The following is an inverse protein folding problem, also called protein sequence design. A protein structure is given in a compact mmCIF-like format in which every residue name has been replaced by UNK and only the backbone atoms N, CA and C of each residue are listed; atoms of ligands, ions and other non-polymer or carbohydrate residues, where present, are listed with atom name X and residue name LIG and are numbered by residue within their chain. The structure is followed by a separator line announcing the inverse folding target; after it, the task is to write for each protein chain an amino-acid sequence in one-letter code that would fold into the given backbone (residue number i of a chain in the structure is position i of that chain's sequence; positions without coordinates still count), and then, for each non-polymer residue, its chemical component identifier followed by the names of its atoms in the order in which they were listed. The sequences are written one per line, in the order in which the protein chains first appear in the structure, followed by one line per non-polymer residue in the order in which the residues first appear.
data_IF_958651613413
#
_entry.id   IF_958651613413
#
_cell.length_a   1.000
_cell.length_b   1.000
_cell.length_c   1.000
_cell.angle_alpha   90.00
_cell.angle_beta   90.00
_cell.angle_gamma   90.00
#
_symmetry.space_group_name_H-M   'P 1'
#
loop_
_entity.id
_entity.type
_entity.pdbx_description
1 polymer ?
#
# COMPACT_ATOMS: atom_id res chain seq x y z
N UNK A 1 16.16 -9.21 30.14
CA UNK A 1 16.05 -10.52 29.63
C UNK A 1 17.07 -11.61 29.23
N UNK A 2 18.37 -11.30 28.68
CA UNK A 2 19.47 -11.98 28.31
C UNK A 2 20.14 -12.49 29.90
N UNK A 3 20.14 -11.76 31.13
CA UNK A 3 20.94 -12.08 32.42
C UNK A 3 19.84 -13.04 32.83
N UNK A 4 18.23 -12.89 32.48
CA UNK A 4 17.47 -14.46 33.51
C UNK A 4 17.84 -15.54 32.59
N UNK A 5 17.84 -15.37 30.87
CA UNK A 5 18.23 -16.57 30.06
C UNK A 5 19.64 -17.29 30.69
N UNK A 6 20.65 -16.44 31.01
CA UNK A 6 21.70 -17.04 31.59
C UNK A 6 21.80 -17.50 32.57
N UNK A 7 21.15 -17.09 33.64
CA UNK A 7 20.40 -17.51 34.88
C UNK A 7 19.97 -18.69 34.80
N UNK A 8 18.97 -19.04 33.45
CA UNK A 8 18.00 -19.94 33.14
C UNK A 8 19.40 -21.29 33.17
N UNK A 9 20.09 -21.04 32.10
CA UNK A 9 21.33 -21.88 31.81
C UNK A 9 22.15 -22.72 32.59
N UNK A 10 22.93 -21.21 33.56
CA UNK A 10 23.76 -21.68 34.42
C UNK A 10 23.15 -20.69 35.95
N UNK A 11 21.94 -21.91 36.39
CA UNK A 11 22.08 -21.37 37.81
C UNK A 11 23.10 -20.68 38.98
N UNK A 12 24.15 -21.06 38.68
CA UNK A 12 25.68 -20.92 39.60
C UNK A 12 26.03 -19.47 39.36
N UNK A 13 25.39 -18.27 38.61
CA UNK A 13 26.21 -17.53 38.55
C UNK A 13 24.73 -16.26 39.08
N UNK A 14 23.96 -16.36 39.83
CA UNK A 14 23.56 -15.82 40.59
C UNK A 14 23.28 -16.15 42.29
N UNK A 15 23.44 -15.19 43.11
CA UNK A 15 23.56 -15.35 44.16
C UNK A 15 22.76 -14.56 44.88
N UNK A 16 21.97 -14.36 45.83
CA UNK A 16 21.03 -13.68 46.49
C UNK A 16 21.53 -12.90 47.97
N UNK A 17 20.76 -12.10 48.37
CA UNK A 17 21.23 -11.58 49.66
C UNK A 17 23.00 -10.56 50.04
N UNK A 18 22.92 -9.67 48.51
CA UNK A 18 22.63 -9.04 47.72
C UNK A 18 22.59 -9.60 46.55
N UNK A 19 21.50 -9.22 45.53
CA UNK A 19 21.54 -10.17 44.16
C UNK A 19 22.32 -9.44 43.26
N UNK A 20 23.93 -10.82 42.87
CA UNK A 20 24.61 -10.42 42.31
C UNK A 20 24.48 -11.64 41.01
N UNK A 21 25.05 -11.23 40.14
CA UNK A 21 24.76 -12.00 38.87
C UNK A 21 26.42 -11.77 38.12
N UNK A 22 26.75 -12.38 37.92
CA UNK A 22 28.37 -12.63 37.72
C UNK A 22 29.57 -11.64 38.40
N UNK A 23 29.17 -11.90 39.80
CA UNK A 23 29.68 -11.35 41.02
C UNK A 23 29.52 -9.35 41.20
N UNK A 24 28.24 -8.60 39.69
CA UNK A 24 27.92 -7.73 40.22
C UNK A 24 26.77 -7.45 40.65
N UNK A 25 26.76 -6.68 41.30
CA UNK A 25 25.17 -6.09 42.00
C UNK A 25 24.08 -5.60 40.74
N UNK A 26 23.33 -6.38 40.82
CA UNK A 26 22.29 -6.56 39.56
C UNK A 26 21.19 -5.59 40.32
N UNK A 27 21.09 -4.37 39.98
CA UNK A 27 20.19 -3.05 39.66
C UNK A 27 19.06 -2.73 38.92
N UNK A 28 19.36 -3.89 37.52
CA UNK A 28 18.60 -3.43 36.88
C UNK A 28 17.06 -4.04 37.00
N UNK A 29 15.74 -3.06 36.63
CA UNK A 29 14.79 -3.22 36.56
C UNK A 29 14.37 -4.03 35.32
N UNK A 30 14.33 -5.46 35.29
CA UNK A 30 13.34 -6.17 34.42
C UNK A 30 11.96 -5.63 33.99
N UNK A 31 11.73 -5.48 32.58
CA UNK A 31 10.47 -5.23 32.52
C UNK A 31 9.61 -6.36 32.46
N UNK A 32 8.34 -7.01 32.81
CA UNK A 32 7.75 -8.24 32.92
C UNK A 32 6.19 -7.62 32.54
N UNK A 33 5.42 -6.73 32.02
CA UNK A 33 4.63 -6.34 30.94
C UNK A 33 3.59 -7.09 30.19
N UNK A 34 4.01 -8.56 30.42
CA UNK A 34 3.63 -9.82 29.74
C UNK A 34 2.52 -10.45 31.13
N UNK A 35 2.92 -10.23 32.54
CA UNK A 35 3.22 -10.90 33.56
C UNK A 35 1.33 -10.45 34.56
N UNK A 36 0.67 -11.00 35.18
CA UNK A 36 -0.24 -10.46 35.82
C UNK A 36 -0.12 -9.33 36.69
N UNK A 37 0.59 -8.98 37.13
CA UNK A 37 1.69 -8.14 38.04
C UNK A 37 3.41 -8.05 37.69
N UNK A 38 3.25 -6.46 38.01
CA UNK A 38 5.00 -6.50 38.44
C UNK A 38 5.74 -6.90 39.59
N UNK A 39 6.87 -7.32 39.28
CA UNK A 39 8.01 -8.30 40.44
C UNK A 39 8.91 -7.63 40.31
N UNK A 40 9.84 -7.67 41.42
CA UNK A 40 10.96 -7.62 41.45
C UNK A 40 11.86 -8.40 40.70
N UNK A 41 13.29 -8.23 40.26
CA UNK A 41 14.14 -8.78 40.02
C UNK A 41 14.54 -9.57 40.41
N UNK A 42 14.46 -9.36 41.57
CA UNK A 42 15.51 -10.55 42.51
C UNK A 42 14.03 -12.33 42.70
N UNK A 43 12.83 -11.64 42.84
CA UNK A 43 11.83 -12.84 42.83
C UNK A 43 11.99 -13.51 41.20
N UNK A 44 12.31 -12.53 39.88
CA UNK A 44 12.44 -12.87 39.08
C UNK A 44 13.35 -13.89 38.99
N UNK A 45 15.22 -13.35 38.92
CA UNK A 45 16.06 -14.63 39.18
C UNK A 45 16.11 -16.06 40.05
N UNK A 46 15.03 -15.68 41.37
CA UNK A 46 15.04 -16.69 41.93
C UNK A 46 14.13 -17.74 41.92
N UNK A 47 12.64 -17.13 41.20
CA UNK A 47 12.20 -18.33 40.15
C UNK A 47 12.88 -19.07 39.37
N UNK A 48 13.26 -18.48 38.52
CA UNK A 48 14.68 -19.11 37.49
C UNK A 48 15.32 -19.96 37.93
N UNK A 49 16.29 -19.63 38.82
CA UNK A 49 17.01 -20.56 39.20
C UNK A 49 16.67 -22.10 40.13
N UNK A 50 15.31 -21.95 40.32
CA UNK A 50 14.81 -22.51 41.32
C UNK A 50 13.67 -23.16 40.80
N UNK A 51 13.01 -22.70 39.31
CA UNK A 51 12.19 -23.21 38.42
C UNK A 51 12.06 -25.11 38.57
N UNK A 52 12.97 -26.06 38.99
CA UNK A 52 12.80 -27.27 38.84
C UNK A 52 12.20 -27.74 40.30
N UNK A 53 11.82 -27.00 41.40
CA UNK A 53 11.25 -27.33 42.34
C UNK A 53 10.05 -27.00 42.38
N UNK A 54 9.56 -28.43 43.28
CA UNK A 54 7.63 -28.38 43.00
C UNK A 54 7.41 -27.09 43.84
N UNK A 55 6.31 -26.81 43.10
CA UNK A 55 5.40 -25.93 43.69
C UNK A 55 5.90 -25.30 45.58
N UNK A 56 5.19 -26.12 45.80
CA UNK A 56 5.11 -26.36 47.71
C UNK A 56 6.95 -26.54 48.19
N UNK A 57 7.92 -26.80 47.36
CA UNK A 57 9.86 -26.43 47.80
C UNK A 57 10.23 -25.45 47.77
N UNK A 58 9.63 -24.81 46.55
CA UNK A 58 9.58 -23.23 45.93
C UNK A 58 9.07 -22.14 47.02
N UNK A 59 7.81 -22.95 47.59
CA UNK A 59 6.87 -22.02 48.64
C UNK A 59 8.02 -21.79 50.01
N UNK A 60 8.54 -22.96 49.99
CA UNK A 60 9.12 -23.15 51.17
C UNK A 60 10.93 -22.40 50.90
N UNK A 61 11.47 -22.50 50.01
CA UNK A 61 12.43 -21.76 49.73
C UNK A 61 12.34 -20.06 49.62
N UNK A 62 11.50 -19.80 48.84
CA UNK A 62 10.76 -18.33 49.02
C UNK A 62 10.86 -17.77 50.64
N UNK A 63 10.37 -18.30 51.12
CA UNK A 63 10.54 -18.34 52.34
C UNK A 63 11.55 -17.74 53.41
N UNK A 64 12.59 -18.61 53.22
CA UNK A 64 13.94 -19.11 53.94
C UNK A 64 14.86 -17.77 53.28
N UNK A 65 14.87 -17.52 51.80
CA UNK A 65 15.55 -16.45 50.83
C UNK A 65 14.52 -15.11 51.40
N UNK A 66 13.51 -14.98 52.11
CA UNK A 66 12.57 -13.48 52.46
C UNK A 66 12.68 -13.07 50.93
N UNK A 67 11.91 -13.99 50.33
CA UNK A 67 11.60 -13.64 48.81
C UNK A 67 10.49 -13.44 48.71
N UNK A 68 9.75 -12.82 48.23
CA UNK A 68 7.83 -13.07 47.73
C UNK A 68 8.11 -13.62 46.05
N UNK A 69 7.07 -14.54 46.66
CA UNK A 69 6.66 -15.74 45.41
C UNK A 69 6.18 -14.89 43.99
N UNK A 70 6.61 -15.61 42.93
CA UNK A 70 5.71 -15.39 41.91
C UNK A 70 4.22 -16.13 41.77
N UNK A 71 3.30 -15.66 41.54
CA UNK A 71 2.07 -16.20 41.20
C UNK A 71 1.86 -17.67 40.54
N UNK A 72 1.25 -18.86 40.84
CA UNK A 72 1.43 -19.72 39.99
C UNK A 72 0.99 -19.95 38.27
N UNK A 73 -0.13 -18.92 38.12
CA UNK A 73 0.06 -18.39 36.83
C UNK A 73 0.69 -18.04 35.90
N UNK A 74 1.96 -17.19 36.33
CA UNK A 74 2.87 -16.38 36.00
C UNK A 74 3.92 -17.18 35.60
N UNK A 75 4.30 -18.59 36.68
CA UNK A 75 5.19 -18.83 36.55
C UNK A 75 5.58 -19.75 34.98
N UNK A 76 4.50 -20.45 34.36
CA UNK A 76 4.71 -20.71 33.20
C UNK A 76 4.85 -19.71 32.07
N UNK A 77 4.10 -18.65 32.23
CA UNK A 77 4.57 -17.77 31.34
C UNK A 77 5.66 -17.45 30.97
N UNK A 78 6.34 -16.74 32.12
CA UNK A 78 7.90 -16.53 32.57
C UNK A 78 8.54 -17.48 32.10
N UNK A 79 8.53 -18.63 32.61
CA UNK A 79 9.76 -19.49 32.07
C UNK A 79 9.13 -19.80 30.45
N UNK A 80 8.56 -20.06 29.43
CA UNK A 80 8.13 -19.72 28.37
C UNK A 80 8.62 -18.82 27.90
N UNK A 81 8.59 -17.78 27.88
CA UNK A 81 9.35 -16.11 27.51
C UNK A 81 11.01 -15.55 27.53
N UNK A 82 11.05 -16.71 28.76
CA UNK A 82 12.96 -17.06 28.78
C UNK A 82 13.29 -17.82 27.81
N UNK A 83 12.92 -19.01 28.14
CA UNK A 83 13.27 -19.85 27.11
C UNK A 83 13.21 -19.22 25.61
N UNK A 84 11.98 -18.95 24.65
CA UNK A 84 11.59 -18.05 23.89
C UNK A 84 12.46 -17.04 23.33
N UNK A 85 13.47 -16.11 24.92
CA UNK A 85 14.29 -14.90 24.32
C UNK A 85 15.26 -15.54 23.62
N UNK A 86 15.89 -15.58 21.92
CA UNK A 86 16.91 -15.28 21.65
C UNK A 86 17.92 -14.23 21.72
N UNK A 87 18.59 -14.53 22.23
CA UNK A 87 19.84 -13.38 21.75
C UNK A 87 20.03 -12.64 20.19
N UNK A 88 19.18 -12.48 19.70
CA UNK A 88 19.59 -12.16 18.64
C UNK A 88 20.91 -10.96 18.72
N UNK A 89 21.99 -11.13 18.58
CA UNK A 89 22.69 -10.06 18.24
C UNK A 89 22.84 -9.58 17.35
N UNK A 90 22.04 -8.43 17.48
CA UNK A 90 21.92 -7.71 16.17
C UNK A 90 23.30 -6.68 16.24
N UNK A 91 23.86 -7.14 14.85
CA UNK A 91 25.28 -6.17 14.78
C UNK A 91 24.14 -4.98 13.98
N UNK A 92 24.79 -3.80 14.69
CA UNK A 92 24.22 -2.71 14.50
C UNK A 92 24.37 -2.17 13.11
N UNK A 93 25.40 -3.08 12.25
CA UNK A 93 25.74 -2.37 10.63
C UNK A 93 25.17 -3.38 9.53
N UNK A 94 24.30 -4.40 10.45
CA UNK A 94 23.33 -5.07 9.62
C UNK A 94 21.99 -5.17 10.05
N UNK A 95 21.50 -4.20 11.32
CA UNK A 95 20.33 -3.65 10.49
C UNK A 95 19.64 -2.88 9.91
N UNK A 96 19.04 -3.98 8.93
CA UNK A 96 18.13 -3.96 8.52
C UNK A 96 16.73 -3.50 9.25
N UNK A 97 16.15 -2.05 9.49
CA UNK A 97 15.55 -1.48 10.33
C UNK A 97 14.42 -2.01 8.97
N UNK A 98 13.17 -2.65 9.35
CA UNK A 98 12.04 -2.91 8.13
C UNK A 98 11.74 -1.45 8.64
N UNK A 99 11.65 -0.22 8.23
CA UNK A 99 11.47 0.89 7.61
C UNK A 99 9.88 -0.08 7.42
N UNK A 100 8.96 -0.26 8.98
CA UNK A 100 7.66 -0.97 8.54
C UNK A 100 7.06 0.22 7.89
N UNK A 101 7.02 -0.29 6.51
CA UNK A 101 7.02 0.47 4.93
C UNK A 101 5.05 0.83 5.16
N UNK A 102 4.38 0.87 6.31
CA UNK A 102 3.23 0.83 6.05
C UNK A 102 2.70 1.55 4.75
N UNK A 103 3.61 2.12 3.74
CA UNK A 103 3.23 2.23 2.24
C UNK A 103 2.29 1.67 2.23
N UNK A 104 2.15 0.36 2.10
CA UNK A 104 1.22 -0.86 1.59
C UNK A 104 -0.01 -1.03 2.07
N UNK A 105 0.05 -0.12 3.71
CA UNK A 105 -1.53 0.11 4.10
C UNK A 105 -2.12 1.39 3.41
N UNK A 106 -0.95 2.32 3.18
CA UNK A 106 -1.57 3.06 1.88
C UNK A 106 -2.14 2.41 0.55
N UNK A 107 -1.77 1.55 -0.06
CA UNK A 107 -2.16 1.01 -0.96
C UNK A 107 -3.73 -0.20 -0.66
N UNK A 108 -3.59 -0.56 0.46
CA UNK A 108 -4.82 -1.26 1.48
C UNK A 108 -5.69 0.08 1.31
N UNK A 109 -6.24 0.40 0.67
CA UNK A 109 -7.56 1.63 0.10
C UNK A 109 -8.69 0.51 0.17
N UNK A 110 -9.46 0.85 1.25
CA UNK A 110 -10.78 0.34 1.21
C UNK A 110 -11.28 0.35 0.10
N UNK A 111 -11.48 -0.53 -0.99
CA UNK A 111 -12.19 -0.51 -2.02
C UNK A 111 -11.90 0.39 -2.93
N UNK A 112 -10.71 0.87 -3.45
CA UNK A 112 -10.70 1.57 -4.15
C UNK A 112 -11.22 1.52 -5.70
N UNK A 113 -11.92 2.15 -5.45
CA UNK A 113 -12.31 2.12 -7.03
C UNK A 113 -11.48 3.10 -8.50
N UNK A 114 -10.62 1.73 -8.79
CA UNK A 114 -10.00 2.48 -9.90
C UNK A 114 -10.67 3.12 -11.13
N UNK A 115 -10.02 3.93 -11.46
CA UNK A 115 -11.03 4.90 -12.69
C UNK A 115 -10.22 4.58 -14.12
N UNK A 116 -10.96 4.23 -15.59
CA UNK A 116 -10.02 3.73 -16.75
C UNK A 116 -10.57 5.09 -17.44
N UNK A 117 -9.78 5.05 -18.19
CA UNK A 117 -10.00 5.88 -19.77
C UNK A 117 -9.63 5.57 -21.27
N UNK A 118 -10.42 4.86 -21.61
CA UNK A 118 -10.06 4.45 -23.07
C UNK A 118 -9.29 5.36 -23.94
N UNK A 119 -8.73 4.75 -24.52
CA UNK A 119 -8.22 5.28 -26.26
C UNK A 119 -8.17 4.61 -27.20
N UNK A 120 -7.92 5.02 -28.40
CA UNK A 120 -7.93 3.85 -29.75
C UNK A 120 -5.99 3.29 -29.53
N UNK A 121 -6.45 1.89 -29.99
CA UNK A 121 -5.14 1.22 -30.12
C UNK A 121 -4.69 1.25 -31.95
N UNK A 122 -5.61 2.45 -33.09
CA UNK A 122 -4.98 2.60 -34.26
C UNK A 122 -4.13 3.69 -34.37
N UNK A 123 -3.07 2.98 -35.05
CA UNK A 123 -1.75 3.61 -35.22
C UNK A 123 -2.20 5.35 -35.83
N UNK A 124 -3.20 5.21 -36.20
CA UNK A 124 -3.48 6.49 -37.53
C UNK A 124 -4.40 7.32 -36.15
N UNK A 125 -4.90 7.26 -35.38
CA UNK A 125 -5.72 7.91 -34.16
C UNK A 125 -4.79 9.33 -34.05
N UNK A 126 -5.79 9.70 -33.32
CA UNK A 126 -4.74 11.05 -32.87
C UNK A 126 -4.27 11.00 -31.18
N UNK A 127 -5.10 10.46 -30.72
CA UNK A 127 -5.13 10.14 -29.19
C UNK A 127 -4.57 8.39 -28.88
N UNK A 128 -4.06 7.93 -28.25
CA UNK A 128 -3.18 6.62 -28.53
C UNK A 128 -2.20 6.22 -27.08
N UNK A 129 -1.68 5.05 -26.68
CA UNK A 129 -1.15 5.40 -25.34
C UNK A 129 -0.19 5.51 -25.24
N UNK A 130 0.37 5.93 -26.61
CA UNK A 130 2.09 6.42 -26.81
C UNK A 130 2.12 7.77 -26.27
N UNK A 131 0.84 8.98 -26.28
CA UNK A 131 0.77 10.28 -26.67
C UNK A 131 -0.31 10.81 -25.73
N UNK A 132 -1.21 9.54 -24.90
CA UNK A 132 -2.25 10.43 -23.82
C UNK A 132 -1.71 10.85 -22.49
N UNK A 133 -0.35 10.40 -22.40
CA UNK A 133 -0.44 11.06 -21.09
C UNK A 133 0.61 12.65 -21.15
N UNK A 134 1.59 12.82 -22.47
CA UNK A 134 1.71 13.73 -22.63
C UNK A 134 0.68 14.62 -22.41
N UNK A 135 -0.16 14.48 -23.86
CA UNK A 135 -1.63 15.25 -23.99
C UNK A 135 -2.19 15.60 -22.76
N UNK A 136 -2.51 14.57 -21.50
CA UNK A 136 -3.45 14.71 -20.33
C UNK A 136 -2.32 15.47 -19.27
N UNK A 137 -1.03 15.29 -19.51
CA UNK A 137 -0.79 16.29 -18.12
C UNK A 137 0.06 17.42 -18.68
N UNK A 138 0.05 17.65 -19.95
CA UNK A 138 0.73 19.45 -20.76
C UNK A 138 -0.24 19.57 -21.43
N UNK A 139 -1.30 18.83 -21.85
CA UNK A 139 -2.03 19.43 -23.11
C UNK A 139 -1.22 19.58 -24.17
N UNK A 140 -0.22 19.22 -24.42
CA UNK A 140 0.63 18.82 -25.62
C UNK A 140 0.45 17.75 -26.43
N UNK A 141 0.04 18.11 -27.64
CA UNK A 141 -0.80 17.09 -28.75
C UNK A 141 1.06 16.74 -29.40
N UNK A 142 1.29 15.31 -29.58
CA UNK A 142 2.64 15.02 -30.04
C UNK A 142 2.06 13.79 -31.18
N UNK A 143 1.88 13.74 -32.40
CA UNK A 143 1.06 12.20 -32.77
C UNK A 143 2.98 12.04 -33.26
N UNK A 144 2.85 10.59 -32.48
CA UNK A 144 2.90 9.16 -32.42
C UNK A 144 2.90 8.15 -33.11
N UNK A 145 3.56 7.55 -34.14
CA UNK A 145 3.46 6.08 -34.88
C UNK A 145 3.83 4.66 -33.49
N UNK A 146 3.22 4.24 -34.00
CA UNK A 146 3.28 3.01 -32.55
C UNK A 146 4.30 2.12 -33.54
N UNK A 147 5.15 1.66 -32.47
CA UNK A 147 6.03 1.05 -32.68
C UNK A 147 5.27 -0.22 -33.54
N UNK A 148 6.27 -1.45 -34.05
CA UNK A 148 5.66 -2.47 -34.63
C UNK A 148 6.06 -3.58 -33.09
N UNK A 149 6.91 -3.14 -32.61
CA UNK A 149 7.19 -4.55 -31.04
C UNK A 149 6.40 -3.33 -29.80
N UNK A 150 5.14 -2.48 -29.54
CA UNK A 150 4.58 -1.54 -28.81
C UNK A 150 3.79 -2.86 -28.29
N UNK A 151 4.03 -2.84 -27.36
CA UNK A 151 2.97 -3.64 -26.10
C UNK A 151 1.84 -2.33 -25.81
N UNK A 152 0.72 -2.71 -26.01
CA UNK A 152 -0.33 -2.03 -25.20
C UNK A 152 -1.12 -2.61 -23.88
N UNK A 153 0.20 -2.01 -23.22
CA UNK A 153 -0.37 -2.32 -21.81
C UNK A 153 -1.12 -1.06 -21.56
N UNK A 154 -1.67 -1.35 -20.05
CA UNK A 154 -2.19 -0.18 -19.59
C UNK A 154 -1.13 0.55 -18.71
N UNK A 155 -1.79 2.03 -18.78
CA UNK A 155 -0.88 3.38 -18.44
C UNK A 155 -0.85 3.72 -17.26
N UNK A 156 -0.19 4.47 -16.32
CA UNK A 156 -1.03 5.35 -15.01
C UNK A 156 -0.77 6.70 -15.48
N UNK A 157 -1.28 7.60 -15.47
CA UNK A 157 -1.63 9.02 -15.68
C UNK A 157 -1.98 9.75 -14.73
N UNK A 158 -0.95 10.82 -14.37
CA UNK A 158 -1.36 11.58 -13.03
C UNK A 158 -2.29 13.21 -13.53
N UNK A 159 -3.59 13.01 -12.54
CA UNK A 159 -4.00 14.56 -13.04
C UNK A 159 -3.10 15.51 -12.40
N UNK A 160 -3.17 16.52 -13.05
CA UNK A 160 -2.71 18.19 -13.15
C UNK A 160 -3.68 18.96 -11.78
N UNK A 161 -4.95 18.76 -12.25
CA UNK A 161 -5.81 19.19 -11.45
C UNK A 161 -6.06 18.62 -10.15
N UNK A 162 -5.82 17.30 -9.59
CA UNK A 162 -5.72 16.34 -8.46
C UNK A 162 -4.67 15.80 -8.57
N UNK A 163 -4.18 15.18 -7.87
CA UNK A 163 -3.39 14.29 -6.70
C UNK A 163 -3.48 12.77 -7.22
N UNK A 164 -4.39 12.77 -8.21
CA UNK A 164 -4.93 11.74 -8.42
C UNK A 164 -4.35 11.06 -9.93
N UNK A 165 -3.83 9.57 -9.78
CA UNK A 165 -3.69 8.75 -10.76
C UNK A 165 -5.10 7.62 -11.43
N UNK A 166 -4.56 7.82 -13.00
CA UNK A 166 -6.22 6.64 -13.72
C UNK A 166 -5.21 6.29 -14.64
N UNK A 167 -5.72 5.07 -14.58
CA UNK A 167 -5.55 4.30 -15.75
C UNK A 167 -5.84 4.31 -16.93
N UNK A 168 -4.96 4.39 -18.02
CA UNK A 168 -5.38 4.55 -19.50
C UNK A 168 -5.12 2.88 -20.21
N UNK A 169 -6.21 2.85 -20.69
CA UNK A 169 -6.19 1.17 -21.50
C UNK A 169 -6.45 1.62 -22.94
N UNK A 170 -6.33 0.41 -24.62
CA UNK A 170 -7.26 0.51 -25.14
C UNK A 170 -8.20 -0.60 -25.39
N UNK A 171 -8.65 -1.16 -24.11
CA UNK A 171 -9.55 -2.42 -23.75
C UNK A 171 -10.48 -1.84 -23.34
N UNK A 172 -11.77 -1.91 -23.56
CA UNK A 172 -13.02 -1.62 -23.26
C UNK A 172 -13.26 -2.93 -22.11
N UNK A 173 -12.95 -4.02 -22.37
CA UNK A 173 -12.67 -5.51 -21.48
C UNK A 173 -11.65 -5.43 -19.93
N UNK A 174 -11.60 -3.96 -19.87
CA UNK A 174 -10.52 -3.67 -18.97
C UNK A 174 -10.93 -4.10 -17.61
N UNK A 175 -10.34 -5.12 -17.17
CA UNK A 175 -10.93 -6.00 -15.40
C UNK A 175 -10.14 -5.73 -14.73
N UNK A 176 -9.25 -4.88 -13.99
CA UNK A 176 -8.73 -5.16 -12.85
C UNK A 176 -9.93 -4.76 -11.81
N UNK A 177 -9.64 -5.16 -10.96
CA UNK A 177 -9.98 -4.99 -9.50
C UNK A 177 -10.98 -3.55 -9.17
N UNK A 178 -12.61 -3.77 -8.96
CA UNK A 178 -12.98 -2.57 -9.03
C UNK A 178 -12.90 -1.21 -9.92
N UNK A 179 -12.49 -1.58 -11.34
CA UNK A 179 -12.08 -0.36 -12.37
C UNK A 179 -13.50 0.01 -13.22
N UNK A 180 -13.55 0.91 -13.15
CA UNK A 180 -14.91 1.76 -13.62
C UNK A 180 -13.90 3.08 -14.81
N UNK A 181 -14.70 2.62 -15.93
CA UNK A 181 -14.69 3.16 -17.17
C UNK A 181 -15.06 4.77 -17.07
N UNK A 182 -14.94 5.69 -17.15
CA UNK A 182 -15.23 6.91 -16.99
C UNK A 182 -15.38 8.15 -17.89
N UNK A 183 -14.20 7.53 -18.99
CA UNK A 183 -14.08 8.47 -20.16
C UNK A 183 -13.20 7.97 -21.33
N UNK A 184 -13.91 7.93 -22.22
CA UNK A 184 -12.89 7.77 -23.85
C UNK A 184 -12.42 8.47 -24.88
N UNK A 185 -11.74 8.37 -25.27
CA UNK A 185 -10.72 9.31 -26.60
C UNK A 185 -11.66 8.73 -27.51
N UNK A 186 -12.22 8.71 -28.71
CA UNK A 186 -12.64 8.46 -29.57
C UNK A 186 -11.76 8.47 -31.19
N UNK A 187 -11.81 7.47 -31.65
CA UNK A 187 -11.10 7.67 -32.96
C UNK A 187 -11.48 7.90 -34.02
N UNK A 188 -12.69 7.79 -34.01
CA UNK A 188 -13.84 7.68 -35.23
C UNK A 188 -14.32 6.25 -35.86
N UNK A 189 -13.82 5.30 -36.01
CA UNK A 189 -14.22 3.95 -35.92
C UNK A 189 -14.93 3.46 -35.30
N UNK A 190 -15.80 2.73 -36.32
CA UNK A 190 -16.79 1.54 -35.68
C UNK A 190 -16.07 0.80 -34.29
N UNK A 191 -14.70 0.26 -35.36
CA UNK A 191 -14.00 -1.05 -34.42
C UNK A 191 -13.45 -0.94 -32.98
N UNK A 192 -13.35 0.25 -33.13
CA UNK A 192 -12.60 0.57 -31.56
C UNK A 192 -13.72 0.05 -30.44
N UNK A 193 -15.24 -0.26 -30.95
CA UNK A 193 -16.45 -0.53 -29.58
C UNK A 193 -16.48 -1.93 -29.97
N UNK A 194 -15.26 -2.90 -30.71
CA UNK A 194 -15.96 -4.14 -31.13
C UNK A 194 -15.86 -5.05 -29.61
N UNK A 195 -15.46 -4.90 -28.83
CA UNK A 195 -14.99 -5.47 -27.61
C UNK A 195 -16.00 -4.25 -26.78
N UNK A 196 -16.66 -3.55 -26.49
CA UNK A 196 -17.86 -2.83 -25.54
C UNK A 196 -19.03 -3.28 -25.69
N UNK A 197 -19.55 -2.73 -24.42
CA UNK A 197 -21.26 -3.36 -24.39
C UNK A 197 -22.04 -1.91 -24.85
N UNK A 198 -21.47 -1.21 -25.49
CA UNK A 198 -22.19 -0.05 -25.75
C UNK A 198 -22.79 -0.19 -27.20
N UNK A 199 -23.79 -0.04 -27.16
CA UNK A 199 -24.50 -0.16 -28.79
C UNK A 199 -24.46 0.66 -29.73
N UNK A 200 -24.61 2.04 -28.97
CA UNK A 200 -24.34 3.59 -29.90
C UNK A 200 -23.68 4.16 -28.66
N UNK A 201 -23.82 6.00 -29.67
CA UNK A 201 -22.85 6.61 -29.38
C UNK A 201 -23.50 7.79 -27.77
N UNK A 202 -24.81 7.63 -27.98
CA UNK A 202 -25.87 7.81 -27.01
C UNK A 202 -25.31 7.53 -25.74
N UNK A 203 -25.67 6.09 -25.68
CA UNK A 203 -25.13 5.20 -24.77
C UNK A 203 -24.34 5.73 -23.91
N UNK A 204 -22.92 5.82 -24.10
CA UNK A 204 -21.64 5.82 -24.29
C UNK A 204 -21.57 7.86 -23.56
N UNK A 205 -21.89 8.35 -24.30
CA UNK A 205 -22.25 9.98 -23.49
C UNK A 205 -23.11 9.89 -22.49
N UNK A 206 -23.53 9.30 -21.96
CA UNK A 206 -24.57 8.97 -21.21
C UNK A 206 -23.54 8.32 -20.05
N UNK A 207 -23.08 7.37 -20.18
CA UNK A 207 -22.32 6.74 -19.17
C UNK A 207 -21.06 6.86 -18.92
N UNK A 208 -20.23 7.43 -20.00
CA UNK A 208 -18.77 8.25 -19.64
C UNK A 208 -18.49 9.34 -20.33
N UNK A 209 -17.36 9.95 -19.87
CA UNK A 209 -16.95 11.49 -20.66
C UNK A 209 -16.70 11.03 -22.18
N UNK A 210 -17.25 11.56 -23.22
CA UNK A 210 -16.62 11.11 -24.01
C UNK A 210 -16.22 12.66 -24.87
N UNK A 211 -14.92 11.99 -25.80
CA UNK A 211 -13.94 13.29 -26.18
C UNK A 211 -13.76 12.44 -27.81
N UNK A 212 -13.84 13.95 -28.54
CA UNK A 212 -12.85 13.14 -29.79
C UNK A 212 -11.67 14.61 -30.09
N UNK A 213 -11.12 13.91 -30.89
CA UNK A 213 -9.54 14.79 -30.40
C UNK A 213 -9.12 15.06 -32.13
N UNK A 214 -8.86 15.97 -33.09
CA UNK A 214 -8.65 16.14 -34.54
C UNK A 214 -8.05 17.59 -35.15
N UNK A 215 -7.20 17.56 -35.63
CA UNK A 215 -6.40 18.72 -36.22
C UNK A 215 -7.51 19.19 -37.36
N UNK A 216 -8.21 18.36 -37.78
CA UNK A 216 -9.38 18.63 -38.98
C UNK A 216 -10.94 18.69 -38.08
N UNK A 217 -11.48 20.49 -37.86
CA UNK A 217 -12.67 20.38 -37.67
C UNK A 217 -13.58 19.82 -38.41
N UNK A 218 -13.57 19.67 -39.59
CA UNK A 218 -14.48 18.94 -40.74
C UNK A 218 -15.07 17.92 -40.30
N UNK A 219 -14.70 17.38 -39.18
CA UNK A 219 -14.90 15.86 -38.93
C UNK A 219 -15.42 15.56 -37.39
N UNK A 220 -15.59 17.19 -36.91
CA UNK A 220 -16.62 17.51 -35.96
C UNK A 220 -17.98 17.20 -36.09
N UNK A 221 -18.23 17.17 -37.42
CA UNK A 221 -19.76 17.49 -37.73
C UNK A 221 -20.36 15.99 -37.73
N UNK A 222 -19.76 15.43 -37.22
CA UNK A 222 -19.83 13.83 -37.40
C UNK A 222 -20.72 14.01 -35.91
N UNK A 223 -20.70 14.77 -34.93
CA UNK A 223 -20.90 14.11 -33.64
C UNK A 223 -21.43 15.85 -33.07
N UNK A 224 -22.30 16.23 -34.53
CA UNK A 224 -23.50 17.50 -34.21
C UNK A 224 -24.11 16.72 -33.26
N UNK A 225 -25.19 17.46 -31.98
CA UNK A 225 -26.35 16.66 -31.25
C UNK A 225 -26.06 15.76 -30.48
N UNK A 226 -24.52 15.22 -30.18
CA UNK A 226 -24.13 14.43 -29.54
C UNK A 226 -23.21 15.11 -27.92
N UNK A 227 -23.54 14.35 -26.82
CA UNK A 227 -22.15 15.36 -25.21
C UNK A 227 -21.39 14.67 -25.91
N UNK A 228 -20.56 15.04 -27.12
CA UNK A 228 -18.69 14.59 -27.48
C UNK A 228 -18.23 15.72 -27.25
N UNK A 229 -17.51 15.75 -26.35
CA UNK A 229 -16.14 16.96 -26.52
C UNK A 229 -15.54 16.51 -27.48
N UNK A 230 -15.52 18.06 -28.79
CA UNK A 230 -14.24 17.90 -30.02
C UNK A 230 -13.53 18.85 -29.47
N UNK A 231 -12.35 18.05 -29.67
CA UNK A 231 -10.87 19.28 -29.24
C UNK A 231 -10.34 19.19 -30.50
N UNK A 232 -9.95 20.35 -30.75
CA UNK A 232 -9.34 20.65 -31.88
C UNK A 232 -7.87 20.77 -31.44
N UNK A 233 -6.99 20.30 -32.08
CA UNK A 233 -5.30 20.29 -31.82
C UNK A 233 -4.59 20.37 -32.70
N UNK A 234 -3.20 20.59 -32.67
CA UNK A 234 -2.22 20.82 -34.01
C UNK A 234 -0.66 20.23 -33.36
N UNK A 235 -0.63 19.61 -34.77
CA UNK A 235 0.68 18.54 -33.99
C UNK A 235 2.16 19.59 -33.50
N UNK A 236 2.26 18.92 -32.35
CA UNK A 236 3.98 19.46 -31.62
C UNK A 236 3.17 21.15 -30.86
N UNK A 237 2.08 21.50 -30.82
CA UNK A 237 1.41 22.58 -30.04
C UNK A 237 0.86 22.01 -28.64
N UNK A 238 0.67 22.74 -27.75
CA UNK A 238 -0.47 22.69 -26.78
C UNK A 238 -1.53 23.46 -26.80
N UNK A 239 -2.59 22.71 -26.47
CA UNK A 239 -3.98 23.33 -26.25
C UNK A 239 -4.03 24.25 -25.06
N UNK A 240 -4.96 24.74 -24.98
CA UNK A 240 -5.18 26.23 -23.97
C UNK A 240 -5.27 25.79 -23.05
N UNK A 241 -5.14 26.22 -21.93
CA UNK A 241 -4.77 25.35 -20.34
C UNK A 241 -6.57 25.00 -20.12
N UNK A 242 -7.40 25.78 -20.51
CA UNK A 242 -8.84 25.96 -20.48
C UNK A 242 -9.58 24.66 -20.68
N UNK A 243 -9.03 24.68 -22.18
CA UNK A 243 -9.21 23.17 -22.64
C UNK A 243 -9.11 21.84 -21.93
N UNK A 244 -7.67 22.21 -21.49
CA UNK A 244 -7.00 21.15 -20.48
C UNK A 244 -7.89 20.81 -19.16
N UNK A 245 -8.60 21.85 -18.60
CA UNK A 245 -8.79 21.54 -17.49
C UNK A 245 -10.22 21.31 -17.81
N UNK A 246 -11.00 21.66 -18.77
CA UNK A 246 -12.37 21.29 -19.02
C UNK A 246 -12.38 19.73 -19.14
N UNK A 247 -11.27 19.05 -19.91
CA UNK A 247 -11.19 17.37 -20.42
C UNK A 247 -11.11 17.07 -18.55
N UNK A 248 -10.66 17.47 -17.50
CA UNK A 248 -10.16 16.75 -16.00
C UNK A 248 -11.65 17.16 -15.65
N UNK A 249 -12.18 18.45 -15.83
CA UNK A 249 -13.65 18.39 -15.21
C UNK A 249 -14.68 17.46 -15.84
N UNK A 250 -14.70 17.32 -17.17
CA UNK A 250 -15.42 16.54 -17.35
C UNK A 250 -15.50 14.74 -16.92
N UNK A 251 -14.50 14.81 -17.05
CA UNK A 251 -13.54 13.10 -16.21
C UNK A 251 -14.13 13.00 -14.79
N UNK A 252 -13.96 14.01 -14.03
CA UNK A 252 -14.53 14.13 -12.64
C UNK A 252 -15.42 14.03 -12.58
N UNK A 253 -16.39 14.82 -13.52
CA UNK A 253 -18.06 14.40 -13.33
C UNK A 253 -18.64 12.73 -13.01
N UNK A 254 -18.13 12.58 -14.24
CA UNK A 254 -18.22 10.83 -14.09
C UNK A 254 -17.67 9.82 -13.34
N UNK A 255 -16.40 10.56 -12.51
CA UNK A 255 -15.83 10.06 -11.57
C UNK A 255 -16.77 9.80 -10.46
N UNK A 256 -17.80 11.14 -10.33
CA UNK A 256 -18.44 11.30 -8.79
C UNK A 256 -19.92 11.08 -9.13
N UNK A 257 -20.69 10.66 -10.52
CA UNK A 257 -21.72 10.14 -10.94
C UNK A 257 -21.44 8.46 -10.43
N UNK A 258 -22.13 8.62 -8.80
CA UNK A 258 -22.17 6.83 -8.14
C UNK A 258 -23.06 6.51 -8.75
#
# INVERSE_FOLDING_TARGET
MDLLKKAYLNPNIVSFNPLKVNDKLCKNTINTAYLSKEYSTEQLFFYITHHKLSYPEYLKTCKQYNILPIAYVDQSILLEHVMKYENNTFDVNELHIPTLDYSFINEFRIDDLNYAIIVSSAENSAINLLNISDFLREGIFIRKKIPLDYENLPIKVKSNLKRESFIVTDNFKYKEKNTKIIGVFLDGNSWQFKNSNFTNLKDLCNNMAVFYVSEEESKFNNYNGLDVSCIKVQNNSPIPKETLNFIWKKLYLFKSKE
#
